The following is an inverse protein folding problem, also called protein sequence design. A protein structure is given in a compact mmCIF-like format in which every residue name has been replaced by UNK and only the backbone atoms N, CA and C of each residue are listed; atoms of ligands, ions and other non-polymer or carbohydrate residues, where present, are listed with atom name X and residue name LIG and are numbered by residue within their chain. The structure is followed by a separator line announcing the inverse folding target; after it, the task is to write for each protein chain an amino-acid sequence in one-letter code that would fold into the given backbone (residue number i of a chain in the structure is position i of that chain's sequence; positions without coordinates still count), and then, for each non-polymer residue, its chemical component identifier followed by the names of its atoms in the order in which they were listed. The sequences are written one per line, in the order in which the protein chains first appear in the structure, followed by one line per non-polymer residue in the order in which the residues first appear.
data_IF_003524095423
#
_entry.id   IF_003524095423
#
_cell.length_a   1.000
_cell.length_b   1.000
_cell.length_c   1.000
_cell.angle_alpha   90.00
_cell.angle_beta   90.00
_cell.angle_gamma   90.00
#
_symmetry.space_group_name_H-M   'P 1'
#
loop_
_entity.id
_entity.type
_entity.pdbx_description
1 polymer ?
#
# COMPACT_ATOMS: atom_id res chain seq x y z
N UNK A 1 11.34 15.68 25.78
CA UNK A 1 9.85 15.84 25.80
C UNK A 1 8.99 15.53 24.59
N UNK A 2 7.65 14.96 25.37
CA UNK A 2 7.30 14.50 24.03
C UNK A 2 6.24 15.72 23.50
N UNK A 3 5.95 15.84 22.48
CA UNK A 3 4.26 16.90 21.57
C UNK A 3 3.62 16.56 22.41
N UNK A 4 2.81 18.05 22.60
CA UNK A 4 1.53 17.59 23.26
C UNK A 4 0.65 18.27 22.41
N UNK A 5 1.03 19.03 21.29
CA UNK A 5 0.91 20.14 20.31
C UNK A 5 1.35 20.06 19.09
N UNK A 6 0.93 19.86 17.92
CA UNK A 6 1.31 19.99 17.02
C UNK A 6 1.09 20.95 15.62
N UNK A 7 1.17 21.79 15.53
CA UNK A 7 0.40 22.91 14.93
C UNK A 7 0.84 23.44 13.40
N UNK A 8 -0.05 23.20 12.73
CA UNK A 8 0.30 23.22 10.63
C UNK A 8 0.54 24.90 10.20
N UNK A 9 0.79 25.10 9.50
CA UNK A 9 0.45 25.98 8.13
C UNK A 9 -0.53 26.70 8.09
N UNK A 10 -1.32 25.53 7.86
CA UNK A 10 -2.85 26.08 7.73
C UNK A 10 -3.69 26.37 9.11
N UNK A 11 -3.24 26.16 10.38
CA UNK A 11 -3.95 26.69 11.48
C UNK A 11 -4.71 25.98 11.90
N UNK A 12 -4.81 25.06 11.06
CA UNK A 12 -4.91 23.66 12.44
C UNK A 12 -4.31 22.56 13.42
N UNK A 13 -4.46 21.78 14.09
CA UNK A 13 -3.69 21.55 14.96
C UNK A 13 -3.85 20.11 15.42
N UNK A 14 -2.62 19.24 15.87
CA UNK A 14 -3.04 17.67 16.70
C UNK A 14 -2.49 18.16 18.37
N UNK A 15 -3.38 17.39 18.99
CA UNK A 15 -3.04 17.67 20.10
C UNK A 15 -3.37 16.51 20.95
N UNK A 16 -2.27 16.11 21.92
CA UNK A 16 -1.86 14.97 22.22
C UNK A 16 -1.73 14.53 23.60
N UNK A 17 -1.93 13.54 24.51
CA UNK A 17 -1.90 13.21 25.90
C UNK A 17 -1.18 11.95 25.87
N UNK A 18 -0.30 12.22 27.55
CA UNK A 18 0.02 10.92 27.68
C UNK A 18 0.15 10.79 29.30
N UNK A 19 0.10 9.38 29.16
CA UNK A 19 0.17 9.16 31.14
C UNK A 19 1.47 9.18 31.96
N UNK A 20 1.65 8.62 33.10
CA UNK A 20 2.93 9.03 33.80
C UNK A 20 4.15 8.38 33.31
N UNK A 21 3.69 7.06 32.74
CA UNK A 21 4.64 6.53 32.13
C UNK A 21 5.28 6.75 30.56
N UNK A 22 4.29 7.72 30.14
CA UNK A 22 4.44 8.38 28.36
C UNK A 22 4.02 7.59 27.52
N UNK A 23 3.09 6.89 27.34
CA UNK A 23 2.08 5.88 26.72
C UNK A 23 0.96 7.14 26.20
N UNK A 24 0.76 6.89 24.77
CA UNK A 24 0.25 8.29 24.79
C UNK A 24 -1.28 7.55 25.01
N UNK A 25 -2.54 8.84 26.06
CA UNK A 25 -3.76 8.12 26.18
C UNK A 25 -5.12 8.73 24.87
N UNK A 26 -4.51 9.63 24.70
CA UNK A 26 -5.52 10.42 23.93
C UNK A 26 -4.95 11.25 22.54
N UNK A 27 -5.20 11.06 21.16
CA UNK A 27 -5.09 11.81 20.35
C UNK A 27 -6.23 12.69 19.79
N UNK A 28 -6.69 13.94 19.39
CA UNK A 28 -6.97 14.77 18.87
C UNK A 28 -6.48 14.82 17.41
N UNK A 29 -7.23 14.59 15.94
CA UNK A 29 -6.77 15.02 14.87
C UNK A 29 -6.74 16.29 14.62
N UNK A 30 -6.06 16.21 13.22
CA UNK A 30 -6.51 18.01 12.62
C UNK A 30 -7.97 18.14 12.20
N UNK A 31 -9.59 17.32 12.29
CA UNK A 31 -10.64 17.34 12.38
C UNK A 31 -11.30 17.55 13.34
N UNK A 32 -10.63 17.31 14.61
CA UNK A 32 -10.83 17.66 16.04
C UNK A 32 -11.62 16.02 16.82
N UNK A 33 -10.93 15.28 15.77
CA UNK A 33 -11.71 13.46 16.36
C UNK A 33 -10.62 13.07 17.10
N UNK A 34 -11.23 11.98 18.08
CA UNK A 34 -10.56 12.14 18.97
C UNK A 34 -10.44 10.23 19.13
N UNK A 35 -9.32 9.69 19.32
CA UNK A 35 -8.82 8.44 19.93
C UNK A 35 -8.43 8.12 20.54
N UNK A 36 -8.69 7.05 21.83
CA UNK A 36 -8.12 7.16 22.85
C UNK A 36 -7.77 5.59 23.10
N UNK A 37 -6.80 5.77 24.30
CA UNK A 37 -6.40 4.49 24.58
C UNK A 37 -5.94 4.11 25.98
N UNK A 38 -6.17 3.42 26.43
CA UNK A 38 -6.23 2.67 28.23
C UNK A 38 -4.63 1.32 28.10
N UNK A 39 -4.19 1.68 28.74
CA UNK A 39 -2.93 0.64 29.26
C UNK A 39 -2.57 0.31 30.71
N UNK A 40 -2.12 -1.25 30.72
CA UNK A 40 -2.04 -1.64 32.23
C UNK A 40 -0.50 -1.25 32.35
N UNK A 41 -0.35 -0.87 33.59
CA UNK A 41 1.19 -0.87 34.51
C UNK A 41 2.22 -1.30 34.10
N UNK A 42 2.50 -2.00 33.12
CA UNK A 42 3.24 -2.77 32.16
C UNK A 42 3.40 -2.26 30.68
N UNK A 43 2.62 -1.08 30.30
CA UNK A 43 2.61 -0.97 29.03
C UNK A 43 1.89 -1.60 27.89
N UNK A 44 1.26 -2.59 28.24
CA UNK A 44 0.23 -3.41 27.29
C UNK A 44 -0.83 -2.60 26.94
N UNK A 45 -1.48 -2.35 26.18
CA UNK A 45 -2.47 -1.47 25.41
C UNK A 45 -3.75 -2.71 25.93
N UNK A 46 -4.68 -2.29 26.98
CA UNK A 46 -5.77 -3.36 26.92
C UNK A 46 -7.22 -2.56 26.43
N UNK A 47 -6.93 -1.32 26.07
CA UNK A 47 -8.21 -0.47 25.24
C UNK A 47 -8.07 0.65 24.23
N UNK A 48 -8.48 0.46 23.21
CA UNK A 48 -8.78 1.69 22.19
C UNK A 48 -10.12 2.00 21.58
N UNK A 49 -10.07 3.36 21.64
CA UNK A 49 -11.78 3.46 21.30
C UNK A 49 -11.51 4.76 19.85
N UNK A 50 -11.78 4.57 18.94
CA UNK A 50 -11.60 5.20 17.76
C UNK A 50 -12.84 6.31 17.65
N UNK A 51 -12.80 7.14 16.34
CA UNK A 51 -13.74 8.04 16.69
C UNK A 51 -14.83 7.78 15.88
N UNK A 52 -15.17 6.64 15.46
CA UNK A 52 -16.37 5.64 14.92
C UNK A 52 -16.96 5.62 16.10
N UNK A 53 -16.53 5.38 17.10
CA UNK A 53 -16.97 4.15 18.07
C UNK A 53 -16.36 3.14 18.04
N UNK A 54 -15.90 2.39 17.88
CA UNK A 54 -15.05 1.05 17.37
C UNK A 54 -14.31 1.21 18.97
N UNK A 55 -14.74 0.61 19.64
CA UNK A 55 -13.62 -0.05 20.83
C UNK A 55 -13.20 -1.53 20.73
N UNK A 56 -11.96 -1.75 20.83
CA UNK A 56 -11.05 -2.79 21.16
C UNK A 56 -10.61 -3.20 22.34
N UNK A 57 -10.87 -4.11 22.65
CA UNK A 57 -10.49 -4.84 24.06
C UNK A 57 -9.27 -5.79 23.95
N UNK A 58 -8.11 -5.87 24.48
CA UNK A 58 -7.18 -6.58 24.92
C UNK A 58 -6.99 -7.47 25.73
N UNK A 59 -6.34 -8.88 25.82
CA UNK A 59 -5.72 -9.64 27.18
C UNK A 59 -4.87 -10.26 26.75
N UNK A 60 -3.74 -10.16 27.90
CA UNK A 60 -2.45 -10.99 27.41
C UNK A 60 -2.37 -12.09 28.58
N UNK A 61 -1.52 -13.26 28.34
CA UNK A 61 -1.20 -14.03 29.37
C UNK A 61 -0.12 -13.47 30.37
N UNK A 62 0.38 -13.72 31.19
CA UNK A 62 1.68 -13.76 32.14
C UNK A 62 3.22 -13.56 31.28
N UNK A 63 3.24 -14.11 30.19
CA UNK A 63 4.79 -13.76 29.67
C UNK A 63 4.26 -12.37 28.58
N UNK A 64 3.28 -11.85 28.63
CA UNK A 64 2.68 -10.37 27.63
C UNK A 64 2.31 -11.09 26.81
N UNK A 65 2.09 -12.21 25.96
CA UNK A 65 1.41 -12.44 24.48
C UNK A 65 -0.24 -12.34 24.48
N UNK A 66 -0.45 -11.46 23.72
CA UNK A 66 -1.45 -10.85 23.60
C UNK A 66 -2.59 -12.72 22.75
N UNK A 67 -3.08 -13.09 23.99
CA UNK A 67 -3.93 -14.08 23.81
C UNK A 67 -5.82 -14.24 23.84
N UNK A 68 -6.00 -12.83 23.32
CA UNK A 68 -7.88 -12.60 23.17
C UNK A 68 -7.69 -11.03 23.12
N UNK A 69 -8.42 -10.87 22.04
CA UNK A 69 -9.22 -9.69 22.21
C UNK A 69 -10.26 -9.84 21.08
N UNK A 70 -11.14 -8.21 21.38
CA UNK A 70 -11.96 -8.47 20.64
C UNK A 70 -12.67 -6.64 20.47
N UNK A 71 -14.16 -6.14 19.73
CA UNK A 71 -14.43 -5.49 19.31
C UNK A 71 -16.12 -5.28 19.85
N UNK A 72 -16.58 -4.21 19.77
CA UNK A 72 -17.81 -3.97 20.13
C UNK A 72 -18.86 -3.93 18.97
N UNK A 73 -18.59 -4.40 17.45
CA UNK A 73 -19.06 -4.96 16.67
C UNK A 73 -19.32 -6.23 16.68
N UNK A 74 -18.55 -6.89 17.22
CA UNK A 74 -18.77 -8.56 17.44
C UNK A 74 -17.45 -9.23 17.08
N UNK A 75 -16.12 -8.79 16.23
CA UNK A 75 -15.45 -9.33 16.70
C UNK A 75 -14.24 -9.77 16.86
N UNK A 76 -13.95 -11.43 17.17
CA UNK A 76 -13.69 -11.79 18.46
C UNK A 76 -12.08 -12.84 17.87
N UNK A 77 -10.94 -12.94 18.47
CA UNK A 77 -9.79 -13.31 17.90
C UNK A 77 -9.40 -14.14 19.66
N UNK A 78 -8.81 -15.32 19.27
CA UNK A 78 -7.72 -15.85 20.19
C UNK A 78 -6.77 -16.13 19.25
N UNK A 79 -5.43 -15.87 20.62
CA UNK A 79 -4.13 -16.77 20.40
C UNK A 79 -3.43 -17.95 21.51
N UNK A 80 -2.94 -18.56 20.81
CA UNK A 80 -2.02 -19.57 22.09
C UNK A 80 -0.41 -19.76 21.52
N UNK A 81 0.10 -19.52 22.44
CA UNK A 81 1.83 -19.46 22.57
C UNK A 81 2.59 -20.93 23.21
N UNK A 82 3.44 -21.27 22.52
CA UNK A 82 4.72 -22.35 23.00
C UNK A 82 4.94 -21.79 24.03
N UNK A 83 6.00 -22.70 25.15
CA UNK A 83 7.13 -22.13 25.92
C UNK A 83 7.78 -21.10 25.29
N UNK A 84 8.54 -21.04 23.70
CA UNK A 84 9.17 -20.05 23.79
C UNK A 84 8.78 -18.88 22.82
N UNK A 85 7.04 -18.51 23.22
CA UNK A 85 6.25 -17.24 22.90
C UNK A 85 6.29 -17.45 21.40
N UNK A 86 6.01 -18.29 20.73
CA UNK A 86 6.36 -18.75 19.32
C UNK A 86 4.16 -18.77 19.37
N UNK A 87 3.46 -18.41 18.55
CA UNK A 87 2.13 -18.63 18.37
C UNK A 87 1.76 -19.52 17.44
N UNK A 88 0.78 -20.53 18.46
CA UNK A 88 0.94 -21.89 18.00
C UNK A 88 -0.49 -21.78 17.77
N UNK A 89 -1.36 -20.77 17.63
CA UNK A 89 -2.70 -21.35 17.21
C UNK A 89 -3.24 -19.85 17.18
N UNK A 90 -3.92 -19.62 15.76
CA UNK A 90 -5.01 -17.96 16.15
C UNK A 90 -6.61 -18.76 15.55
N UNK A 91 -7.36 -18.56 16.53
CA UNK A 91 -8.84 -18.72 15.88
C UNK A 91 -9.52 -16.95 15.74
N UNK A 92 -10.19 -16.96 14.98
CA UNK A 92 -11.50 -16.11 14.67
C UNK A 92 -13.08 -16.33 14.82
N UNK A 93 -13.45 -15.61 15.95
CA UNK A 93 -15.01 -16.32 16.04
C UNK A 93 -15.70 -16.03 14.54
N UNK A 94 -16.87 -16.43 13.94
CA UNK A 94 -17.13 -16.15 12.63
C UNK A 94 -18.37 -16.11 13.56
N UNK A 95 -19.00 -16.92 13.74
CA UNK A 95 -20.53 -17.07 14.68
C UNK A 95 -20.07 -17.81 15.92
N UNK A 96 -21.49 -18.19 16.40
CA UNK A 96 -21.81 -18.92 17.40
C UNK A 96 -21.14 -20.05 17.44
N UNK A 97 -21.45 -21.06 16.45
CA UNK A 97 -20.68 -22.14 15.73
C UNK A 97 -19.71 -22.37 15.05
N UNK A 98 -19.04 -21.56 14.32
CA UNK A 98 -18.21 -21.34 13.63
C UNK A 98 -17.23 -20.54 13.72
N UNK A 99 -15.86 -21.19 13.48
CA UNK A 99 -14.34 -20.64 13.97
C UNK A 99 -13.56 -20.59 13.17
N UNK A 100 -12.99 -19.94 12.42
CA UNK A 100 -11.56 -20.26 11.74
C UNK A 100 -10.39 -19.95 12.18
N UNK A 101 -9.74 -21.35 11.95
CA UNK A 101 -9.21 -21.81 13.26
C UNK A 101 -7.50 -21.43 11.86
N UNK A 102 -6.36 -21.32 12.71
CA UNK A 102 -5.48 -21.65 11.93
C UNK A 102 -3.90 -21.91 13.21
N UNK A 103 -3.49 -22.54 12.31
CA UNK A 103 -1.87 -23.18 13.70
C UNK A 103 -0.85 -23.20 12.77
N UNK A 104 0.34 -23.25 13.63
CA UNK A 104 1.49 -22.98 13.04
C UNK A 104 2.43 -23.74 13.77
N UNK A 105 3.39 -24.58 13.74
CA UNK A 105 4.85 -25.81 13.95
C UNK A 105 5.95 -24.67 13.95
N UNK A 106 7.02 -25.16 14.84
CA UNK A 106 8.83 -23.90 14.77
C UNK A 106 8.95 -25.19 15.26
N UNK A 107 10.39 -25.45 14.24
CA UNK A 107 11.44 -25.80 14.68
C UNK A 107 12.04 -25.57 15.92
N UNK A 108 13.45 -25.87 15.97
CA UNK A 108 14.16 -25.63 17.66
C UNK A 108 14.77 -24.56 17.80
N UNK A 109 15.09 -23.54 16.53
CA UNK A 109 15.02 -22.16 16.26
C UNK A 109 14.40 -21.07 16.36
N UNK A 110 13.13 -21.89 16.36
CA UNK A 110 11.49 -20.67 16.50
C UNK A 110 11.71 -20.28 14.81
N UNK A 111 11.51 -21.42 13.82
CA UNK A 111 11.74 -21.00 12.42
C UNK A 111 10.25 -21.36 12.17
N UNK A 112 8.97 -21.29 11.52
CA UNK A 112 8.48 -21.84 10.87
C UNK A 112 8.13 -22.99 10.31
N UNK A 113 7.53 -24.06 10.51
CA UNK A 113 7.71 -25.51 9.61
C UNK A 113 6.88 -25.94 9.11
N UNK A 114 5.43 -25.03 9.36
CA UNK A 114 4.24 -25.80 9.03
C UNK A 114 3.38 -24.40 9.30
N UNK A 115 1.99 -24.13 8.64
CA UNK A 115 1.38 -23.41 8.42
C UNK A 115 -0.33 -24.08 8.28
N UNK A 116 -0.86 -24.09 9.10
CA UNK A 116 -2.70 -24.37 8.23
C UNK A 116 -3.26 -23.13 8.07
N UNK A 117 -3.94 -23.27 7.66
CA UNK A 117 -5.08 -22.07 7.01
C UNK A 117 -6.26 -22.62 7.77
N UNK A 118 -7.23 -21.70 7.90
CA UNK A 118 -8.83 -22.04 8.48
C UNK A 118 -9.57 -22.84 7.52
N UNK A 119 -9.57 -23.21 6.62
CA UNK A 119 -9.96 -24.26 6.01
C UNK A 119 -9.01 -25.62 6.18
N UNK A 120 -8.33 -25.87 6.56
CA UNK A 120 -7.22 -27.12 7.19
C UNK A 120 -6.33 -27.18 6.20
N UNK A 121 -5.89 -26.07 5.00
CA UNK A 121 -5.25 -26.14 4.23
C UNK A 121 -3.56 -25.68 4.84
N UNK A 122 -2.55 -27.18 4.50
CA UNK A 122 -1.25 -26.97 4.82
C UNK A 122 -0.29 -26.45 4.05
N UNK A 123 0.61 -25.73 4.35
CA UNK A 123 1.97 -25.14 3.31
C UNK A 123 2.98 -25.42 4.67
N UNK A 124 4.62 -25.98 3.61
CA UNK A 124 5.23 -26.89 5.00
C UNK A 124 6.36 -26.41 4.48
N UNK A 125 7.19 -25.54 5.08
CA UNK A 125 8.98 -24.97 5.39
C UNK A 125 9.91 -26.02 5.19
N UNK A 126 10.95 -26.35 5.15
CA UNK A 126 12.28 -26.58 5.25
C UNK A 126 13.05 -25.32 4.79
N UNK A 127 14.40 -25.34 5.69
CA UNK A 127 15.14 -24.27 5.92
C UNK A 127 17.12 -24.87 5.59
N UNK A 128 17.43 -23.83 4.86
CA UNK A 128 18.93 -23.59 4.33
C UNK A 128 19.60 -24.20 6.00
N UNK A 129 20.37 -24.96 5.94
CA UNK A 129 21.10 -25.26 7.59
C UNK A 129 20.05 -24.54 8.88
N UNK A 130 21.13 -23.64 9.06
CA UNK A 130 20.72 -22.49 10.28
C UNK A 130 20.02 -21.31 9.80
N UNK A 131 20.40 -21.09 8.17
CA UNK A 131 19.46 -20.12 8.14
C UNK A 131 18.04 -19.71 7.80
N UNK A 132 17.61 -18.54 8.32
CA UNK A 132 16.30 -18.22 8.24
C UNK A 132 15.62 -18.23 6.70
N UNK A 133 16.37 -18.55 5.48
CA UNK A 133 16.40 -18.86 3.98
C UNK A 133 15.33 -20.18 4.16
N UNK A 134 14.31 -20.43 3.25
CA UNK A 134 13.62 -21.36 2.91
C UNK A 134 14.75 -21.92 2.22
N UNK A 135 14.56 -23.36 2.02
CA UNK A 135 15.54 -24.27 1.06
C UNK A 135 14.41 -25.39 0.07
N UNK A 136 13.06 -25.20 0.99
CA UNK A 136 11.68 -26.39 0.54
C UNK A 136 10.81 -25.77 0.98
N UNK A 137 9.52 -25.35 -0.12
CA UNK A 137 8.21 -24.69 0.41
C UNK A 137 7.14 -26.02 -0.52
N UNK A 138 6.04 -26.81 0.40
CA UNK A 138 5.54 -27.67 -0.22
C UNK A 138 3.84 -26.65 -0.02
N UNK A 139 3.02 -26.55 -1.06
CA UNK A 139 2.02 -25.41 -0.68
C UNK A 139 0.64 -26.57 -0.55
N UNK A 140 -0.21 -26.17 0.01
CA UNK A 140 -1.39 -26.90 0.20
C UNK A 140 -1.91 -27.65 -1.03
N UNK A 141 -1.37 -27.41 -2.07
CA UNK A 141 -2.20 -28.37 -3.34
C UNK A 141 -1.12 -29.41 -3.81
N UNK A 142 0.08 -29.48 -2.84
CA UNK A 142 1.16 -30.24 -3.01
C UNK A 142 2.46 -29.70 -4.37
N UNK A 143 2.26 -28.68 -4.28
CA UNK A 143 3.23 -27.87 -5.11
C UNK A 143 4.61 -27.70 -4.97
N UNK A 144 5.84 -28.19 -5.62
CA UNK A 144 7.27 -28.22 -4.40
C UNK A 144 8.08 -27.29 -5.09
N UNK A 145 8.22 -26.59 -4.49
CA UNK A 145 9.56 -25.45 -4.69
C UNK A 145 10.82 -25.94 -3.69
N UNK A 146 11.77 -25.67 -4.79
CA UNK A 146 13.26 -25.62 -4.21
C UNK A 146 14.20 -24.76 -4.25
N UNK A 147 15.05 -24.44 -3.42
CA UNK A 147 15.31 -22.75 -3.33
C UNK A 147 16.92 -23.35 -3.62
N UNK A 148 17.70 -22.85 -4.08
CA UNK A 148 18.95 -22.86 -4.02
C UNK A 148 20.33 -21.90 -3.49
N UNK A 149 21.18 -21.70 -2.53
CA UNK A 149 21.54 -21.00 -2.31
C UNK A 149 22.94 -20.40 -2.55
N UNK A 150 23.78 -19.39 -2.56
CA UNK A 150 24.99 -19.10 -2.94
C UNK A 150 25.57 -19.28 -1.52
N UNK A 151 27.08 -19.37 -0.89
CA UNK A 151 27.39 -18.44 0.01
C UNK A 151 26.95 -17.50 1.02
N UNK A 152 26.83 -17.18 0.63
CA UNK A 152 26.71 -15.02 0.96
C UNK A 152 24.45 -15.16 0.66
N UNK A 153 24.00 -16.64 0.99
CA UNK A 153 22.35 -16.76 1.25
C UNK A 153 21.51 -15.36 -0.47
N UNK A 154 22.04 -15.78 -1.02
CA UNK A 154 21.20 -15.35 -2.54
C UNK A 154 20.66 -16.24 -3.05
N UNK A 155 19.57 -16.16 -3.40
CA UNK A 155 19.29 -17.24 -4.06
C UNK A 155 19.52 -17.43 -5.68
N UNK A 156 20.06 -18.70 -5.74
CA UNK A 156 20.29 -19.04 -6.99
C UNK A 156 19.73 -19.83 -8.26
N UNK A 157 18.67 -20.34 -7.79
CA UNK A 157 17.88 -20.94 -8.08
C UNK A 157 16.38 -21.29 -7.63
N UNK A 158 15.89 -21.65 -8.32
CA UNK A 158 14.14 -21.75 -8.06
C UNK A 158 13.71 -23.49 -8.75
N UNK A 159 13.45 -24.40 -8.13
CA UNK A 159 13.04 -25.67 -9.00
C UNK A 159 11.52 -25.92 -8.97
N UNK A 160 10.78 -26.06 -9.83
CA UNK A 160 9.16 -26.45 -9.25
C UNK A 160 8.97 -27.46 -10.49
N UNK A 161 7.68 -27.81 -10.61
CA UNK A 161 7.52 -28.92 -11.43
C UNK A 161 7.51 -28.33 -12.88
N UNK A 162 7.34 -27.30 -12.90
CA UNK A 162 6.93 -26.27 -14.26
C UNK A 162 8.44 -25.65 -14.92
N UNK A 163 9.63 -26.37 -13.91
CA UNK A 163 11.04 -26.02 -14.60
C UNK A 163 12.03 -25.76 -13.22
N UNK A 164 13.51 -25.30 -13.87
CA UNK A 164 14.02 -24.17 -13.03
C UNK A 164 14.06 -22.90 -13.50
N UNK A 165 13.82 -21.76 -12.52
CA UNK A 165 14.58 -20.50 -12.83
C UNK A 165 15.79 -19.98 -12.40
N UNK A 166 16.91 -19.65 -12.89
CA UNK A 166 17.90 -19.37 -12.69
C UNK A 166 18.31 -18.42 -12.01
N UNK A 167 18.98 -17.22 -11.38
CA UNK A 167 19.13 -15.87 -10.98
C UNK A 167 20.85 -15.66 -11.06
N UNK A 168 21.53 -15.02 -11.84
CA UNK A 168 22.84 -14.19 -11.40
C UNK A 168 22.83 -13.06 -10.93
N UNK A 169 24.13 -12.67 -10.28
CA UNK A 169 24.44 -11.36 -9.70
C UNK A 169 25.43 -10.50 -9.79
N UNK A 170 25.31 -9.35 -9.89
CA UNK A 170 26.42 -8.01 -9.71
C UNK A 170 27.12 -8.50 -8.67
N UNK A 171 28.67 -8.09 -8.49
CA UNK A 171 29.47 -8.25 -7.21
C UNK A 171 29.02 -7.25 -6.07
N UNK A 172 27.98 -6.54 -6.00
CA UNK A 172 27.34 -6.21 -5.24
C UNK A 172 25.97 -5.91 -4.95
N UNK A 173 25.87 -7.12 -5.72
CA UNK A 173 24.46 -8.74 -5.13
C UNK A 173 22.92 -7.66 -5.32
N UNK A 174 23.32 -6.56 -6.45
CA UNK A 174 22.07 -7.18 -7.77
C UNK A 174 21.68 -8.37 -8.02
N UNK A 175 20.68 -8.27 -8.43
CA UNK A 175 20.30 -9.07 -9.98
C UNK A 175 20.50 -9.18 -11.04
N UNK A 176 21.33 -9.44 -11.79
CA UNK A 176 22.29 -8.99 -13.13
C UNK A 176 21.33 -10.21 -14.42
N UNK A 177 20.95 -11.45 -13.65
CA UNK A 177 20.19 -12.17 -15.06
C UNK A 177 19.33 -13.15 -14.13
N UNK A 178 18.21 -12.98 -15.23
CA UNK A 178 17.48 -14.24 -14.77
C UNK A 178 16.91 -15.58 -16.16
N UNK A 179 17.30 -16.46 -15.86
CA UNK A 179 16.93 -17.86 -16.93
C UNK A 179 15.55 -18.22 -16.23
N UNK A 180 15.00 -18.41 -17.12
CA UNK A 180 13.48 -19.00 -17.54
C UNK A 180 13.52 -20.35 -17.14
N UNK A 181 12.24 -21.05 -16.95
CA UNK A 181 12.59 -22.38 -17.34
C UNK A 181 12.81 -22.97 -18.88
N UNK A 182 12.37 -22.41 -20.09
CA UNK A 182 12.37 -22.31 -21.36
C UNK A 182 13.72 -21.71 -21.78
N UNK A 183 14.21 -21.52 -20.62
CA UNK A 183 15.66 -21.19 -21.33
C UNK A 183 16.15 -19.57 -21.80
N UNK A 184 14.77 -18.89 -21.57
CA UNK A 184 14.66 -17.45 -22.20
C UNK A 184 15.27 -16.43 -20.82
N UNK A 185 16.55 -15.79 -21.30
CA UNK A 185 17.39 -14.68 -20.75
C UNK A 185 16.77 -13.47 -20.27
N UNK A 186 16.48 -13.01 -19.43
CA UNK A 186 16.35 -11.38 -19.05
C UNK A 186 17.90 -11.25 -18.23
N UNK A 187 18.67 -10.02 -19.06
CA UNK A 187 19.51 -8.76 -18.40
C UNK A 187 19.30 -7.87 -17.85
N UNK A 188 20.15 -7.61 -16.70
CA UNK A 188 19.77 -6.52 -15.78
C UNK A 188 21.26 -5.78 -15.81
N UNK A 189 21.43 -4.36 -16.21
CA UNK A 189 22.46 -3.56 -15.75
C UNK A 189 22.33 -2.38 -14.67
N UNK A 190 23.30 -2.28 -13.77
CA UNK A 190 23.51 -1.41 -12.77
C UNK A 190 24.48 -0.21 -12.90
N UNK A 191 24.23 0.69 -12.53
CA UNK A 191 25.25 1.85 -12.30
C UNK A 191 26.31 1.73 -10.97
N UNK A 192 27.03 2.36 -10.45
CA UNK A 192 27.96 2.53 -9.24
C UNK A 192 27.17 2.57 -8.07
N UNK A 193 25.90 3.01 -7.71
CA UNK A 193 24.68 3.83 -7.40
C UNK A 193 23.47 2.12 -7.08
N UNK A 194 24.06 1.34 -8.04
CA UNK A 194 23.13 0.12 -7.75
C UNK A 194 21.81 0.65 -8.48
N UNK A 195 21.54 1.66 -9.45
CA UNK A 195 20.26 2.25 -10.36
C UNK A 195 20.31 1.04 -11.04
N UNK A 196 19.11 0.76 -11.88
CA UNK A 196 18.32 0.15 -12.68
C UNK A 196 19.22 0.78 -14.27
N UNK A 197 19.78 0.41 -15.38
CA UNK A 197 20.37 1.65 -16.13
C UNK A 197 19.44 0.78 -17.52
N UNK A 198 20.04 -0.59 -17.58
CA UNK A 198 19.84 -1.23 -18.88
C UNK A 198 19.01 -2.77 -18.20
N UNK A 199 17.44 -3.05 -18.86
CA UNK A 199 17.00 -4.14 -18.89
C UNK A 199 16.63 -4.85 -20.84
N UNK A 200 17.39 -5.71 -20.64
CA UNK A 200 17.00 -6.56 -22.11
C UNK A 200 15.71 -7.30 -21.66
N UNK A 201 15.36 -7.66 -22.30
CA UNK A 201 13.86 -8.76 -22.63
C UNK A 201 14.53 -10.10 -23.01
N UNK A 202 14.18 -11.10 -23.11
CA UNK A 202 14.26 -12.35 -23.34
C UNK A 202 14.15 -12.82 -25.43
N UNK A 203 12.92 -11.82 -25.51
CA UNK A 203 13.12 -11.90 -27.46
C UNK A 203 13.84 -10.56 -27.96
N UNK A 204 14.41 -10.26 -26.87
CA UNK A 204 15.79 -9.26 -27.92
C UNK A 204 17.32 -9.78 -26.82
N UNK A 205 17.19 -10.79 -26.51
CA UNK A 205 18.58 -11.46 -25.57
C UNK A 205 19.34 -12.00 -26.76
N UNK A 206 20.96 -11.93 -27.26
CA UNK A 206 21.57 -12.46 -28.08
C UNK A 206 22.21 -13.14 -27.42
N UNK A 207 22.53 -14.66 -26.91
CA UNK A 207 23.30 -15.32 -26.25
C UNK A 207 24.89 -15.45 -26.95
N UNK A 208 25.02 -14.62 -28.03
CA UNK A 208 26.34 -14.93 -28.60
C UNK A 208 27.32 -13.74 -28.25
N UNK A 209 26.52 -12.27 -28.16
CA UNK A 209 26.93 -11.33 -27.56
C UNK A 209 27.14 -10.99 -25.47
N UNK A 210 25.98 -11.69 -25.25
CA UNK A 210 25.57 -11.81 -23.81
C UNK A 210 24.52 -10.33 -23.76
N UNK A 211 23.93 -10.09 -24.52
CA UNK A 211 23.53 -8.51 -24.74
C UNK A 211 22.21 -8.41 -25.73
N UNK A 212 21.63 -7.27 -26.36
CA UNK A 212 20.50 -6.76 -27.55
C UNK A 212 19.82 -5.66 -27.06
N UNK A 213 18.82 -5.22 -27.98
CA UNK A 213 17.94 -4.12 -27.56
C UNK A 213 17.42 -4.22 -26.18
N UNK A 214 17.45 -2.88 -25.40
CA UNK A 214 17.23 -2.74 -24.42
C UNK A 214 16.47 -1.67 -24.10
N UNK A 215 15.23 -1.75 -22.93
CA UNK A 215 15.27 -0.57 -21.87
C UNK A 215 16.56 0.04 -21.54
N UNK A 216 16.63 1.33 -21.15
CA UNK A 216 17.71 2.36 -20.55
C UNK A 216 17.01 3.21 -19.83
N UNK A 217 17.35 3.37 -18.35
CA UNK A 217 17.10 4.14 -17.75
C UNK A 217 17.97 5.19 -17.03
N UNK A 218 17.45 6.32 -16.69
CA UNK A 218 18.16 7.56 -16.38
C UNK A 218 18.22 8.28 -15.21
N UNK A 219 18.87 8.61 -14.33
CA UNK A 219 18.56 9.43 -12.93
C UNK A 219 19.60 10.44 -13.10
N UNK A 220 18.84 11.11 -12.19
CA UNK A 220 19.30 12.41 -11.48
C UNK A 220 19.90 11.98 -10.16
N UNK A 221 20.33 13.27 -9.65
CA UNK A 221 21.57 13.36 -8.49
C UNK A 221 20.86 12.30 -7.59
N UNK A 222 19.91 12.61 -7.07
CA UNK A 222 18.64 12.49 -6.05
C UNK A 222 17.87 11.02 -6.23
N UNK A 223 18.60 10.06 -7.25
CA UNK A 223 18.28 9.10 -7.64
C UNK A 223 16.92 8.63 -7.77
N UNK A 224 16.30 9.63 -8.55
CA UNK A 224 14.55 9.58 -9.14
C UNK A 224 14.90 9.25 -10.95
N UNK A 225 14.29 8.35 -11.21
CA UNK A 225 14.12 7.55 -12.27
C UNK A 225 13.66 9.21 -13.33
N UNK A 226 14.45 10.00 -14.54
CA UNK A 226 14.20 11.04 -15.27
C UNK A 226 13.89 10.49 -16.64
N UNK A 227 14.33 9.40 -16.96
CA UNK A 227 13.59 8.63 -18.16
C UNK A 227 13.64 7.40 -18.75
N UNK A 228 12.89 6.86 -19.27
CA UNK A 228 13.22 5.52 -19.47
C UNK A 228 12.99 5.11 -21.10
N UNK A 229 14.25 5.11 -21.63
CA UNK A 229 14.31 4.53 -23.57
C UNK A 229 13.73 3.01 -23.76
N UNK A 230 12.64 3.01 -24.09
CA UNK A 230 12.27 1.58 -25.30
C UNK A 230 13.60 1.08 -26.34
N UNK A 231 13.28 -0.50 -25.97
CA UNK A 231 13.77 -0.87 -27.34
C UNK A 231 14.11 -0.26 -28.85
N UNK A 232 12.99 0.83 -28.91
CA UNK A 232 12.90 1.38 -30.48
C UNK A 232 13.20 2.53 -30.34
N UNK A 233 13.29 3.09 -29.41
CA UNK A 233 14.68 4.49 -29.04
C UNK A 233 13.51 5.60 -28.50
N UNK A 234 11.82 4.93 -28.28
CA UNK A 234 11.21 6.09 -27.80
C UNK A 234 11.56 6.35 -26.57
N UNK A 235 11.38 7.69 -26.03
CA UNK A 235 11.52 8.09 -24.84
C UNK A 235 10.56 8.50 -24.17
N UNK A 236 10.58 8.16 -22.77
CA UNK A 236 9.62 8.62 -21.73
C UNK A 236 10.24 9.14 -20.38
N UNK A 237 9.89 10.61 -20.95
CA UNK A 237 10.81 11.48 -19.66
C UNK A 237 10.19 12.17 -18.41
N UNK A 238 10.37 11.99 -17.43
CA UNK A 238 9.52 12.41 -15.86
C UNK A 238 10.87 13.05 -15.23
N UNK A 239 10.65 14.25 -15.73
CA UNK A 239 11.65 15.52 -14.39
C UNK A 239 10.90 15.69 -13.51
N UNK A 240 11.44 16.07 -12.54
CA UNK A 240 11.07 15.95 -11.02
C UNK A 240 11.47 17.71 -10.47
N UNK A 241 10.67 18.13 -9.61
CA UNK A 241 10.84 19.34 -9.42
C UNK A 241 11.98 19.70 -8.36
N UNK A 242 12.39 20.80 -7.45
CA UNK A 242 13.12 20.92 -6.44
C UNK A 242 13.25 20.10 -5.10
N UNK A 243 11.96 19.67 -4.75
CA UNK A 243 11.41 19.42 -3.83
C UNK A 243 11.81 17.35 -4.27
N UNK A 244 11.84 17.18 -5.10
CA UNK A 244 11.83 15.43 -6.04
C UNK A 244 10.71 15.38 -5.86
N UNK A 245 9.19 16.06 -6.17
CA UNK A 245 8.48 15.77 -6.89
C UNK A 245 7.84 15.55 -8.48
N UNK A 246 6.99 14.98 -8.98
CA UNK A 246 6.65 14.55 -10.21
C UNK A 246 6.62 15.57 -10.81
N UNK A 247 7.00 16.42 -11.45
CA UNK A 247 6.70 17.54 -12.33
C UNK A 247 5.93 17.82 -13.48
N UNK A 248 6.62 16.68 -14.67
CA UNK A 248 6.17 16.65 -15.93
C UNK A 248 6.27 15.11 -16.51
N UNK A 249 5.32 14.51 -16.96
CA UNK A 249 5.61 13.69 -17.99
C UNK A 249 5.15 13.35 -19.65
N UNK A 250 6.44 13.78 -19.65
CA UNK A 250 6.69 14.13 -21.36
C UNK A 250 6.20 13.29 -22.26
N UNK A 251 5.47 13.36 -23.03
CA UNK A 251 4.83 12.68 -24.25
C UNK A 251 5.90 12.63 -25.42
N UNK A 252 6.31 10.87 -25.44
CA UNK A 252 7.23 10.25 -26.28
C UNK A 252 7.57 10.76 -27.65
N UNK A 253 6.79 11.31 -28.31
CA UNK A 253 6.21 12.21 -29.50
C UNK A 253 6.71 13.11 -29.01
N UNK A 254 6.82 13.94 -28.68
CA UNK A 254 7.42 15.28 -28.80
C UNK A 254 8.79 15.19 -28.36
N UNK A 255 9.19 14.12 -27.71
CA UNK A 255 10.66 14.59 -26.61
C UNK A 255 11.86 14.89 -27.67
N UNK A 256 12.75 15.74 -27.37
CA UNK A 256 14.00 16.36 -28.21
C UNK A 256 14.75 16.07 -27.14
N UNK A 257 15.77 14.95 -27.60
CA UNK A 257 17.00 14.37 -27.30
C UNK A 257 17.39 15.48 -26.76
N UNK A 258 18.00 16.73 -27.59
CA UNK A 258 18.51 17.63 -27.79
C UNK A 258 18.27 18.46 -26.59
N UNK A 259 17.17 18.99 -26.06
CA UNK A 259 16.79 19.96 -25.50
C UNK A 259 16.25 18.99 -23.48
N UNK A 260 16.31 17.71 -24.29
CA UNK A 260 15.92 16.92 -22.89
C UNK A 260 14.53 17.34 -22.22
N UNK A 261 13.60 17.95 -23.37
CA UNK A 261 12.00 18.18 -23.34
C UNK A 261 11.58 17.70 -23.88
N UNK A 262 10.27 18.55 -24.14
CA UNK A 262 9.30 17.98 -24.51
C UNK A 262 7.81 18.65 -24.30
N UNK A 263 6.39 18.48 -24.94
CA UNK A 263 5.18 18.57 -24.24
C UNK A 263 4.64 17.32 -23.62
N UNK A 264 3.77 17.39 -22.64
CA UNK A 264 3.49 16.43 -21.56
C UNK A 264 2.63 16.93 -20.66
N UNK A 265 2.24 16.64 -19.71
CA UNK A 265 1.71 16.80 -18.49
C UNK A 265 2.42 17.65 -17.79
N UNK A 266 1.92 18.62 -16.82
CA UNK A 266 2.57 18.80 -15.99
C UNK A 266 1.32 18.87 -14.82
N UNK A 267 2.12 18.80 -13.38
CA UNK A 267 2.02 18.98 -11.97
C UNK A 267 2.05 19.85 -11.12
N UNK A 268 1.44 20.60 -10.57
CA UNK A 268 2.09 21.34 -9.65
C UNK A 268 1.25 20.93 -7.96
N UNK A 269 1.88 21.43 -7.00
CA UNK A 269 1.64 20.67 -5.93
C UNK A 269 1.54 21.58 -4.27
N UNK A 270 0.95 21.37 -3.78
CA UNK A 270 0.78 22.02 -2.21
C UNK A 270 1.94 22.07 -1.49
N UNK A 271 1.91 23.00 0.05
CA UNK A 271 2.75 22.59 0.90
C UNK A 271 3.27 21.54 1.30
N UNK A 272 2.01 20.72 1.48
CA UNK A 272 1.90 19.51 1.91
C UNK A 272 1.97 18.18 1.12
N UNK A 273 2.79 18.85 0.11
CA UNK A 273 3.19 17.67 -1.22
C UNK A 273 2.16 17.22 -2.21
N UNK A 274 0.93 17.46 -1.85
CA UNK A 274 -0.50 17.41 -2.52
C UNK A 274 -0.26 17.49 -3.68
N UNK A 275 -0.78 17.03 -4.75
CA UNK A 275 -1.36 16.89 -6.36
C UNK A 275 -2.28 18.01 -6.38
N UNK A 276 -2.65 19.46 -6.57
CA UNK A 276 -2.98 20.54 -6.97
C UNK A 276 -3.24 20.90 -7.98
N UNK A 277 -2.59 20.39 -9.15
CA UNK A 277 -3.18 20.79 -10.50
C UNK A 277 -2.52 19.73 -11.53
N UNK A 278 -3.47 19.09 -12.43
CA UNK A 278 -2.30 18.87 -13.35
C UNK A 278 -3.13 19.39 -14.72
N UNK A 279 -1.61 19.68 -15.12
CA UNK A 279 -2.20 20.65 -16.48
C UNK A 279 -1.40 20.34 -17.92
N UNK A 280 -3.06 20.04 -18.65
CA UNK A 280 -2.66 19.07 -19.93
C UNK A 280 -1.90 19.71 -20.84
N UNK A 281 -1.03 18.81 -22.07
CA UNK A 281 -0.66 19.62 -23.34
C UNK A 281 -1.37 20.86 -24.04
N UNK A 282 -2.58 20.62 -24.12
CA UNK A 282 -3.33 21.82 -24.82
C UNK A 282 -4.31 23.00 -24.20
N UNK A 283 -3.79 23.41 -22.53
CA UNK A 283 -3.71 24.52 -21.45
C UNK A 283 -5.21 23.48 -20.33
N UNK A 284 -5.69 22.87 -20.77
CA UNK A 284 -6.78 22.50 -19.87
C UNK A 284 -6.17 22.24 -18.77
N UNK A 285 -6.72 22.81 -16.90
CA UNK A 285 -6.26 22.22 -16.15
C UNK A 285 -7.36 21.79 -15.35
N UNK A 286 -6.78 20.45 -14.70
CA UNK A 286 -7.71 19.92 -13.81
C UNK A 286 -7.33 20.56 -12.31
N UNK A 287 -8.21 20.75 -11.33
CA UNK A 287 -7.90 21.71 -10.12
C UNK A 287 -8.54 20.38 -8.84
N UNK A 288 -7.87 20.02 -8.24
CA UNK A 288 -7.66 19.53 -6.91
C UNK A 288 -7.98 19.88 -5.76
N UNK A 289 -8.62 19.62 -4.59
CA UNK A 289 -8.80 20.75 -3.32
C UNK A 289 -8.76 19.55 -2.13
N UNK A 290 -8.39 19.68 -1.49
CA UNK A 290 -8.03 19.28 -0.64
C UNK A 290 -8.42 19.98 1.17
N UNK A 291 -8.84 18.69 2.15
CA UNK A 291 -9.09 19.25 3.55
C UNK A 291 -7.73 19.28 3.83
N UNK A 292 -8.17 19.70 5.79
CA UNK A 292 -7.26 19.61 6.34
C UNK A 292 -6.27 18.17 6.87
N UNK A 293 -6.88 17.31 6.44
CA UNK A 293 -6.90 16.34 6.82
C UNK A 293 -5.83 15.39 5.30
N UNK A 294 -6.05 15.94 4.32
CA UNK A 294 -5.70 16.06 3.60
C UNK A 294 -6.65 14.78 2.63
N UNK A 295 -7.70 14.49 3.01
CA UNK A 295 -8.54 14.10 1.93
C UNK A 295 -8.65 14.88 0.48
N UNK A 296 -9.30 14.48 -0.37
CA UNK A 296 -9.68 15.33 -1.55
C UNK A 296 -11.17 15.62 -1.63
N UNK A 297 -11.50 16.88 -1.47
CA UNK A 297 -12.67 17.72 -1.40
C UNK A 297 -13.51 17.90 -2.57
N UNK A 298 -12.51 18.06 -3.81
CA UNK A 298 -13.10 18.78 -4.95
C UNK A 298 -12.32 18.36 -6.25
N UNK A 299 -12.92 17.98 -7.16
CA UNK A 299 -12.16 17.34 -8.49
C UNK A 299 -12.85 18.70 -9.56
N UNK A 300 -12.36 18.99 -10.22
CA UNK A 300 -12.83 19.89 -10.77
C UNK A 300 -11.96 20.10 -12.72
N UNK A 301 -12.72 19.62 -13.45
CA UNK A 301 -12.24 18.96 -14.73
C UNK A 301 -12.06 20.22 -15.49
N UNK A 302 -11.28 20.18 -16.79
CA UNK A 302 -10.58 21.40 -17.53
C UNK A 302 -11.78 21.99 -18.23
N UNK A 303 -12.84 21.78 -18.35
CA UNK A 303 -13.85 21.93 -19.19
C UNK A 303 -14.61 22.77 -18.10
N UNK A 304 -14.30 22.96 -16.61
CA UNK A 304 -15.07 23.90 -15.99
C UNK A 304 -14.32 24.47 -14.98
N UNK A 305 -13.08 24.67 -15.24
CA UNK A 305 -11.64 25.30 -14.28
C UNK A 305 -11.95 26.45 -15.29
N UNK A 306 -12.05 27.65 -13.96
CA UNK A 306 -11.96 28.94 -14.22
C UNK A 306 -10.32 29.35 -13.31
N UNK A 307 -9.76 30.11 -14.26
CA UNK A 307 -8.17 30.44 -14.46
C UNK A 307 -8.62 31.76 -13.31
N UNK A 308 -9.60 32.70 -13.49
CA UNK A 308 -9.55 33.55 -12.82
C UNK A 308 -9.53 33.64 -11.35
N UNK A 309 -11.05 32.75 -10.82
CA UNK A 309 -10.92 32.30 -9.86
C UNK A 309 -10.05 31.32 -9.15
N UNK A 310 -9.56 30.30 -9.91
CA UNK A 310 -8.83 28.81 -9.60
C UNK A 310 -9.67 27.76 -9.28
N UNK A 311 -11.15 28.09 -9.14
CA UNK A 311 -11.86 27.18 -9.40
C UNK A 311 -13.00 27.08 -9.71
N UNK A 312 -14.35 26.36 -10.18
CA UNK A 312 -15.51 26.31 -10.72
C UNK A 312 -16.32 25.39 -10.76
N UNK A 313 -17.46 24.85 -11.19
CA UNK A 313 -18.16 23.48 -10.75
C UNK A 313 -17.14 22.24 -10.99
N UNK A 314 -17.49 21.19 -9.80
CA UNK A 314 -16.72 20.20 -9.77
C UNK A 314 -17.10 19.02 -8.80
N UNK A 315 -16.91 17.98 -8.88
CA UNK A 315 -17.14 16.48 -8.20
C UNK A 315 -16.96 17.32 -6.41
N UNK A 316 -17.75 17.08 -5.66
CA UNK A 316 -17.63 17.18 -4.31
C UNK A 316 -17.34 16.09 -3.84
N UNK A 317 -16.53 15.66 -2.80
CA UNK A 317 -16.47 14.24 -2.14
C UNK A 317 -16.51 14.81 -0.55
N UNK A 318 -17.91 14.46 0.15
CA UNK A 318 -17.85 14.34 1.79
C UNK A 318 -17.48 13.45 2.52
N UNK A 319 -16.90 13.28 3.43
CA UNK A 319 -16.19 12.48 4.59
C UNK A 319 -17.13 12.34 5.89
N UNK A 320 -17.41 11.30 6.60
CA UNK A 320 -18.02 11.35 7.65
C UNK A 320 -16.99 11.61 8.94
N UNK A 321 -17.10 11.58 10.08
CA UNK A 321 -16.04 11.61 11.01
C UNK A 321 -15.31 11.15 11.13
N UNK A 322 -15.63 9.80 10.79
CA UNK A 322 -14.39 8.52 10.57
C UNK A 322 -13.37 8.85 9.58
N UNK A 323 -13.47 10.18 8.64
CA UNK A 323 -12.95 9.95 7.22
C UNK A 323 -12.98 9.17 6.35
N UNK A 324 -13.92 8.36 6.09
CA UNK A 324 -14.46 7.45 5.09
C UNK A 324 -15.34 8.54 4.22
N UNK A 325 -14.83 8.00 2.90
CA UNK A 325 -15.72 9.07 2.04
C UNK A 325 -17.25 8.16 1.87
N UNK A 326 -18.38 9.59 2.18
CA UNK A 326 -19.52 9.63 2.71
C UNK A 326 -20.40 9.63 1.31
N UNK A 327 -20.23 10.94 0.74
CA UNK A 327 -20.81 11.35 -0.12
C UNK A 327 -20.07 12.01 -2.10
N UNK A 328 -20.40 11.69 -2.70
CA UNK A 328 -20.07 12.10 -4.30
C UNK A 328 -21.20 12.96 -4.47
N UNK A 329 -20.78 13.98 -4.89
CA UNK A 329 -21.74 14.88 -5.34
C UNK A 329 -21.26 15.43 -7.03
N UNK A 330 -22.31 15.56 -8.00
CA UNK A 330 -21.85 15.93 -9.24
C UNK A 330 -21.57 17.79 -9.28
N UNK A 331 -21.14 17.86 -10.28
CA UNK A 331 -20.79 19.32 -10.74
C UNK A 331 -21.98 20.47 -10.53
N UNK A 332 -23.17 19.63 -10.88
CA UNK A 332 -24.76 19.73 -11.08
C UNK A 332 -25.61 19.71 -9.49
N UNK A 333 -24.76 19.37 -8.40
CA UNK A 333 -25.37 19.26 -7.11
C UNK A 333 -26.24 18.28 -7.19
N UNK A 334 -25.86 17.59 -7.64
CA UNK A 334 -26.55 15.58 -7.59
C UNK A 334 -25.67 14.84 -6.70
N UNK A 335 -26.33 14.15 -5.33
CA UNK A 335 -25.63 13.58 -5.02
C UNK A 335 -25.59 12.15 -5.92
N UNK A 336 -24.27 11.78 -6.24
CA UNK A 336 -24.29 10.58 -7.46
C UNK A 336 -24.53 9.22 -6.60
N UNK A 337 -23.63 9.67 -5.41
CA UNK A 337 -23.17 8.04 -4.56
C UNK A 337 -22.79 8.82 -3.04
N UNK A 338 -23.60 7.94 -2.44
CA UNK A 338 -23.91 7.64 -0.47
C UNK A 338 -23.03 6.24 -0.10
N UNK A 339 -22.68 6.67 0.76
CA UNK A 339 -22.07 5.05 1.01
C UNK A 339 -22.73 5.41 3.07
N UNK A 340 -22.94 3.78 3.29
CA UNK A 340 -23.00 3.86 5.16
C UNK A 340 -22.04 2.63 5.51
N UNK A 341 -21.32 2.99 6.07
CA UNK A 341 -20.62 1.75 6.82
C UNK A 341 -21.25 1.52 8.01
N UNK A 342 -20.78 0.66 8.71
CA UNK A 342 -20.34 0.12 9.74
C UNK A 342 -19.61 0.37 10.80
N UNK A 343 -18.96 -0.08 11.85
CA UNK A 343 -17.91 0.25 12.93
C UNK A 343 -16.92 -0.02 12.54
N UNK A 344 -16.49 -1.04 12.03
CA UNK A 344 -15.26 -1.24 10.89
C UNK A 344 -14.77 -0.54 10.20
N UNK A 345 -15.78 0.05 9.64
CA UNK A 345 -15.58 0.50 8.29
C UNK A 345 -15.97 0.29 6.51
N UNK A 346 -16.11 -1.16 7.08
CA UNK A 346 -17.14 -1.78 5.51
C UNK A 346 -17.91 -0.68 5.56
N UNK A 347 -18.07 -0.76 3.75
CA UNK A 347 -19.03 -0.48 3.60
C UNK A 347 -20.67 -1.35 3.40
N UNK A 348 -21.78 -1.30 4.36
CA UNK A 348 -22.75 -1.83 4.53
C UNK A 348 -23.98 -1.65 3.17
N UNK A 349 -24.24 0.05 2.96
CA UNK A 349 -24.80 0.34 1.57
C UNK A 349 -24.34 1.14 0.82
N UNK A 350 -24.92 0.85 -0.42
CA UNK A 350 -24.85 1.79 -1.39
C UNK A 350 -25.40 2.42 -2.10
N UNK A 351 -25.94 4.07 -2.08
CA UNK A 351 -27.19 4.50 -2.80
C UNK A 351 -26.76 5.32 -3.84
N UNK A 352 -27.28 4.99 -5.05
CA UNK A 352 -27.33 5.89 -6.58
C UNK A 352 -27.82 7.00 -6.22
N UNK A 353 -27.39 7.62 -7.38
CA UNK A 353 -28.41 9.24 -7.96
C UNK A 353 -29.81 8.95 -8.10
N UNK A 354 -30.31 7.76 -8.75
CA UNK A 354 -31.44 7.08 -8.82
C UNK A 354 -32.35 6.74 -7.53
N UNK A 355 -31.67 6.72 -6.30
CA UNK A 355 -32.06 5.69 -4.92
C UNK A 355 -33.20 7.44 -4.61
N UNK A 356 -32.04 8.57 -4.77
CA UNK A 356 -32.44 9.91 -4.31
C UNK A 356 -33.56 10.64 -5.13
N UNK A 357 -33.12 10.79 -6.36
CA UNK A 357 -34.38 11.13 -7.47
C UNK A 357 -35.65 10.51 -7.25
N UNK A 358 -35.63 9.51 -6.63
CA UNK A 358 -37.23 8.93 -6.57
C UNK A 358 -37.54 9.13 -5.24
N UNK A 359 -37.59 10.02 -4.70
CA UNK A 359 -37.99 10.62 -3.06
C UNK A 359 -38.13 9.67 -1.95
N UNK A 360 -37.48 8.76 -1.96
CA UNK A 360 -37.46 7.35 -0.90
C UNK A 360 -37.44 7.99 -0.15
N UNK A 361 -37.70 7.56 1.50
CA UNK A 361 -37.02 7.98 2.99
C UNK A 361 -36.60 6.46 3.13
N UNK A 362 -36.74 5.99 2.88
CA UNK A 362 -36.11 4.78 3.33
C UNK A 362 -35.36 3.73 2.51
N UNK A 363 -34.11 4.11 3.57
CA UNK A 363 -32.60 4.04 3.45
C UNK A 363 -32.14 2.43 2.61
N UNK A 364 -33.09 1.65 2.98
CA UNK A 364 -33.00 0.05 2.94
C UNK A 364 -33.44 -0.61 1.29
N UNK A 365 -34.12 0.71 0.87
CA UNK A 365 -34.63 0.84 -0.48
C UNK A 365 -34.22 0.80 -1.61
N UNK A 366 -33.43 2.08 -1.44
CA UNK A 366 -32.93 2.69 -2.55
C UNK A 366 -31.65 2.30 -2.84
N UNK A 367 -30.86 1.63 -2.32
CA UNK A 367 -29.75 0.95 -2.43
C UNK A 367 -28.55 -0.48 -2.71
N UNK A 368 -27.80 -0.88 -2.59
CA UNK A 368 -27.66 -2.04 -2.79
C UNK A 368 -26.58 -2.43 -1.76
N UNK A 369 -27.32 -2.99 -0.40
CA UNK A 369 -26.65 -3.49 0.52
C UNK A 369 -25.48 -4.76 -0.05
N UNK A 370 -24.37 -4.99 1.24
CA UNK A 370 -23.47 -5.84 1.18
C UNK A 370 -23.39 -6.55 2.50
#
# INVERSE_FOLDING_TARGET
KRAVKTEYDDGTYQEFEYDQWGNRILEKNRSGEITRWTYRQDGKLVRQELPSGLIWEFEYDDRGNQVHWWNNDGEEFFAQFDERNNCVREEQVIDAMRRRVQTYQYDRLGRMISMSDGNGNVTQYEYWERSSRVSRLITPEGAVFQYRYNQIEQCMAIQSDAGEVQFGYTKLGARALEIDPLGNTTRYRYDLLSNLIAKVLPNQYDEKTGDGPCYRYEYDAMDHRVSSTDPLGNVFATPYDTAGRLAMEVNPNTYDPSTRSGQGIRYEYDTDDRRIKVIYPDGGIRRLKYDAMGNLVKVIEPEQYDAETDDGPGYVYRYDAAGRLEEIVSPDEVVEKRYVYDLRGLVVQEISAEGYLAGETDEARIGTLY
#
